data_IF_833430666209
#
_entry.id   IF_833430666209
#
_cell.length_a   1.000
_cell.length_b   1.000
_cell.length_c   1.000
_cell.angle_alpha   90.00
_cell.angle_beta   90.00
_cell.angle_gamma   90.00
#
_symmetry.space_group_name_H-M   'P 1'
#
loop_
_entity.id
_entity.type
_entity.pdbx_description
1 polymer ?
#
# COMPACT_ATOMS: atom_id res chain seq x y z
N UNK A 1 -20.31 -3.74 17.87
CA UNK A 1 -20.77 -2.31 17.44
C UNK A 1 -19.84 -1.55 16.70
N UNK A 2 -19.83 -0.90 15.36
CA UNK A 2 -19.76 -0.15 14.41
C UNK A 2 -18.99 0.33 15.56
N UNK A 3 -17.83 0.82 15.27
CA UNK A 3 -16.77 2.01 15.94
C UNK A 3 -16.78 3.00 14.58
N UNK A 4 -17.05 4.41 14.82
CA UNK A 4 -17.15 5.20 14.05
C UNK A 4 -15.14 6.21 14.36
N UNK A 5 -14.40 6.61 12.99
CA UNK A 5 -13.55 7.00 13.02
C UNK A 5 -13.33 8.42 14.50
N UNK A 6 -14.52 8.86 14.61
CA UNK A 6 -14.91 9.84 15.56
C UNK A 6 -14.84 9.10 16.93
N UNK A 7 -14.99 7.94 17.05
CA UNK A 7 -15.03 7.22 18.49
C UNK A 7 -13.04 6.98 19.02
N UNK A 8 -12.72 6.26 17.73
CA UNK A 8 -11.31 5.83 17.52
C UNK A 8 -10.39 7.09 17.96
N UNK A 9 -10.74 8.50 17.23
CA UNK A 9 -10.11 9.49 17.51
C UNK A 9 -10.04 9.75 19.60
N UNK A 10 -11.10 9.65 19.45
CA UNK A 10 -11.64 10.31 21.21
C UNK A 10 -11.08 9.27 21.77
N UNK A 11 -11.07 7.94 21.96
CA UNK A 11 -10.35 7.29 22.39
C UNK A 11 -8.49 7.01 22.46
N UNK A 12 -8.40 7.44 21.37
CA UNK A 12 -6.70 8.17 21.30
C UNK A 12 -6.39 9.16 21.94
N UNK A 13 -7.19 10.10 22.15
CA UNK A 13 -7.47 11.47 22.63
C UNK A 13 -7.31 11.56 23.72
N UNK A 14 -8.21 10.15 24.80
CA UNK A 14 -7.45 10.03 26.24
C UNK A 14 -6.57 9.54 26.82
N UNK A 15 -5.74 8.37 26.01
CA UNK A 15 -4.72 7.86 26.04
C UNK A 15 -3.36 9.04 26.57
N UNK A 16 -2.44 8.50 27.74
CA UNK A 16 -1.37 9.03 28.48
C UNK A 16 -0.18 9.58 27.23
N UNK A 17 0.64 10.54 27.04
CA UNK A 17 1.15 11.15 26.31
C UNK A 17 2.27 9.77 25.74
N UNK A 18 3.12 9.27 26.67
CA UNK A 18 3.56 7.72 26.53
C UNK A 18 2.60 6.60 25.82
N UNK A 19 1.55 6.45 26.06
CA UNK A 19 0.54 5.37 25.40
C UNK A 19 0.43 5.93 23.66
N UNK A 20 0.26 7.50 23.90
CA UNK A 20 0.08 7.86 22.08
C UNK A 20 1.50 8.11 21.25
N UNK A 21 2.46 8.25 22.35
CA UNK A 21 4.00 7.71 21.33
C UNK A 21 4.27 6.67 20.96
N UNK A 22 4.06 5.15 22.18
CA UNK A 22 3.95 3.60 20.99
C UNK A 22 2.96 3.94 20.25
N UNK A 23 1.71 4.22 20.30
CA UNK A 23 0.51 3.78 19.15
C UNK A 23 1.12 4.58 17.89
N UNK A 24 1.16 5.58 18.23
CA UNK A 24 2.24 6.21 17.00
C UNK A 24 3.42 5.47 16.10
N UNK A 25 4.24 4.77 16.99
CA UNK A 25 5.04 4.27 16.36
C UNK A 25 4.84 2.70 15.73
N UNK A 26 3.45 1.80 16.38
CA UNK A 26 2.72 0.65 15.53
C UNK A 26 2.37 1.17 14.57
N UNK A 27 1.31 2.02 14.22
CA UNK A 27 0.80 2.76 13.02
C UNK A 27 2.20 3.15 12.55
N UNK A 28 3.04 3.29 12.22
CA UNK A 28 4.15 4.07 11.52
C UNK A 28 4.46 2.69 11.07
N UNK A 29 4.66 1.67 11.92
CA UNK A 29 5.19 0.19 11.64
C UNK A 29 4.41 -0.56 10.70
N UNK A 30 2.81 -1.15 11.13
CA UNK A 30 2.02 -1.08 10.45
C UNK A 30 1.76 -1.17 8.93
N UNK A 31 1.83 0.23 8.56
CA UNK A 31 1.64 1.23 6.96
C UNK A 31 3.14 0.92 6.60
N UNK A 32 4.39 0.83 7.30
CA UNK A 32 5.45 0.15 6.38
C UNK A 32 5.33 -1.06 6.24
N UNK A 33 5.13 -2.07 6.81
CA UNK A 33 4.41 -3.49 6.43
C UNK A 33 3.51 -3.85 5.58
N UNK A 34 2.62 -2.89 5.47
CA UNK A 34 1.45 -2.56 4.41
C UNK A 34 1.85 -2.64 3.04
N UNK A 35 2.76 -1.16 2.69
CA UNK A 35 3.19 -0.68 1.44
C UNK A 35 4.69 -1.99 1.29
N UNK A 36 5.36 -2.60 2.37
CA UNK A 36 6.13 -3.32 1.90
C UNK A 36 5.68 -5.08 1.16
N UNK A 37 4.01 -5.06 1.73
CA UNK A 37 3.64 -6.36 1.25
C UNK A 37 2.81 -6.08 -0.70
N UNK A 38 2.96 -4.41 -0.78
CA UNK A 38 2.18 -3.70 -1.49
C UNK A 38 3.63 -4.39 -2.47
N UNK A 39 4.69 -3.78 -2.42
CA UNK A 39 5.76 -3.70 -3.45
C UNK A 39 6.15 -5.17 -3.63
N UNK A 40 5.93 -6.36 -2.72
CA UNK A 40 6.46 -7.73 -2.54
C UNK A 40 5.14 -8.35 -3.43
N UNK A 41 4.45 -7.99 -4.02
CA UNK A 41 3.10 -8.59 -4.64
C UNK A 41 3.10 -8.10 -6.23
N UNK A 42 3.38 -6.72 -6.00
CA UNK A 42 3.40 -6.22 -7.44
C UNK A 42 4.72 -6.52 -7.93
N UNK A 43 6.26 -7.01 -7.45
CA UNK A 43 7.60 -7.55 -7.59
C UNK A 43 6.99 -8.87 -8.59
N UNK A 44 6.10 -10.22 -7.41
CA UNK A 44 6.07 -11.05 -7.96
C UNK A 44 4.96 -11.52 -8.88
N UNK A 45 4.23 -10.37 -9.43
CA UNK A 45 3.32 -10.30 -10.34
C UNK A 45 3.90 -9.51 -11.50
N UNK A 46 4.96 -9.07 -11.50
CA UNK A 46 6.06 -8.76 -13.26
C UNK A 46 6.48 -9.58 -13.01
N UNK A 47 7.19 -10.20 -12.11
CA UNK A 47 8.16 -11.66 -12.22
C UNK A 47 7.21 -13.14 -13.03
N UNK A 48 5.84 -13.09 -12.69
CA UNK A 48 5.45 -13.80 -13.13
C UNK A 48 4.89 -13.55 -14.63
N UNK A 49 4.45 -12.80 -15.15
CA UNK A 49 4.30 -11.98 -16.21
C UNK A 49 5.98 -12.12 -16.87
N UNK A 50 7.02 -11.64 -16.78
CA UNK A 50 7.77 -11.79 -17.18
C UNK A 50 8.17 -13.44 -17.09
N UNK A 51 7.83 -14.25 -16.90
CA UNK A 51 8.11 -15.84 -16.62
C UNK A 51 7.03 -16.25 -17.76
N UNK A 52 6.26 -15.61 -18.14
CA UNK A 52 5.06 -16.16 -18.93
C UNK A 52 5.11 -15.21 -20.42
N UNK A 53 6.15 -14.36 -20.12
CA UNK A 53 6.61 -13.99 -21.66
C UNK A 53 5.49 -12.44 -21.95
N UNK A 54 4.44 -11.75 -21.23
CA UNK A 54 3.73 -11.24 -21.50
C UNK A 54 3.93 -9.78 -21.27
N UNK A 55 5.21 -9.75 -20.56
CA UNK A 55 5.65 -8.40 -20.48
C UNK A 55 6.53 -7.50 -21.96
N UNK A 56 5.30 -6.63 -22.46
CA UNK A 56 5.75 -5.73 -23.58
C UNK A 56 6.44 -4.07 -22.92
N UNK A 57 7.58 -4.28 -23.25
CA UNK A 57 8.20 -3.33 -23.16
C UNK A 57 8.37 -2.26 -24.44
N UNK A 58 7.73 -1.20 -24.28
CA UNK A 58 8.24 -0.02 -25.48
C UNK A 58 8.60 1.08 -25.41
N UNK A 59 9.61 1.48 -25.83
CA UNK A 59 9.84 3.04 -26.01
C UNK A 59 9.30 4.17 -26.47
N UNK A 60 8.31 4.25 -26.94
CA UNK A 60 7.52 4.97 -27.99
C UNK A 60 6.03 5.03 -26.58
N UNK A 61 6.13 6.15 -26.53
CA UNK A 61 4.73 7.17 -25.48
C UNK A 61 3.49 6.81 -25.99
N UNK A 62 3.35 6.67 -27.14
CA UNK A 62 2.11 6.67 -27.41
C UNK A 62 1.42 5.46 -27.53
N UNK A 63 2.36 3.79 -27.65
CA UNK A 63 2.25 2.97 -27.62
C UNK A 63 2.18 2.84 -25.95
N UNK A 64 3.03 3.27 -25.19
CA UNK A 64 2.67 2.99 -23.90
C UNK A 64 1.52 3.44 -23.11
N UNK A 65 0.53 4.65 -23.45
CA UNK A 65 -0.19 5.13 -23.14
C UNK A 65 -1.44 4.64 -23.52
N UNK A 66 -1.44 3.08 -25.15
CA UNK A 66 -2.85 2.72 -25.58
C UNK A 66 -2.95 1.74 -24.38
N UNK A 67 -1.84 0.93 -24.14
CA UNK A 67 -1.15 -0.15 -23.47
C UNK A 67 -1.73 -0.01 -21.91
N UNK A 68 -1.65 1.46 -20.94
CA UNK A 68 -2.31 1.70 -19.95
C UNK A 68 -3.85 1.90 -19.45
N UNK A 69 -4.34 2.31 -21.17
CA UNK A 69 -5.96 2.60 -21.00
C UNK A 69 -6.44 1.19 -21.10
N UNK A 70 -6.15 0.61 -21.87
CA UNK A 70 -6.50 -1.10 -21.81
C UNK A 70 -6.46 -2.08 -21.11
N UNK A 71 -5.97 -1.63 -19.92
CA UNK A 71 -6.26 -2.94 -18.51
C UNK A 71 -7.11 -2.17 -17.44
#
# INVERSE_FOLDING_TARGET
>A
MSQTFADVVEDVRQLSPTEREELQEIIKRSLIEERRREILQNCEAGLQELREGKLTFTSDLEELQKQLADD
#
